data_IF_693742047471
#
_entry.id   IF_693742047471
#
_cell.length_a   1.000
_cell.length_b   1.000
_cell.length_c   1.000
_cell.angle_alpha   90.00
_cell.angle_beta   90.00
_cell.angle_gamma   90.00
#
_symmetry.space_group_name_H-M   'P 1'
#
loop_
_entity.id
_entity.type
_entity.pdbx_description
1 polymer ?
#
# COMPACT_ATOMS: atom_id res chain seq x y z
N UNK A 1 -7.63 -1.39 3.17
CA UNK A 1 -6.57 -2.84 2.40
C UNK A 1 -7.10 -1.98 1.33
N UNK A 2 -6.03 -1.88 0.67
CA UNK A 2 -6.12 -1.74 -1.08
C UNK A 2 -6.06 -3.00 -2.02
N UNK A 3 -4.74 -3.35 -1.63
CA UNK A 3 -4.48 -4.16 -2.56
C UNK A 3 -3.80 -5.83 -1.47
N UNK A 4 -5.00 -6.92 -1.77
CA UNK A 4 -5.09 -8.21 -0.97
C UNK A 4 -3.57 -8.63 -0.85
N UNK A 5 -3.44 -9.41 -0.60
CA UNK A 5 -2.40 -10.81 -0.64
C UNK A 5 -2.48 -11.31 -1.68
N UNK A 6 -1.69 -12.20 -2.55
CA UNK A 6 -1.61 -12.66 -3.70
C UNK A 6 -2.19 -11.99 -5.27
N UNK A 7 -2.43 -10.52 -4.93
CA UNK A 7 -2.87 -10.00 -5.88
C UNK A 7 -1.58 -9.78 -6.66
N UNK A 8 -2.39 -9.87 -8.17
CA UNK A 8 -0.69 -9.69 -9.23
C UNK A 8 -0.75 -8.16 -9.95
N UNK A 9 -2.00 -7.53 -9.34
CA UNK A 9 -1.91 -6.09 -9.74
C UNK A 9 -1.97 -5.08 -8.55
N UNK A 10 -1.39 -3.87 -8.76
CA UNK A 10 -1.65 -2.60 -7.94
C UNK A 10 -3.03 -2.64 -7.91
N UNK A 11 -3.60 -2.20 -6.91
CA UNK A 11 -4.68 -1.20 -6.75
C UNK A 11 -4.57 0.13 -6.02
N UNK A 12 -5.31 0.81 -6.10
CA UNK A 12 -4.72 2.37 -5.32
C UNK A 12 -6.77 2.66 -5.01
N UNK A 13 -6.84 3.29 -4.09
CA UNK A 13 -7.92 3.99 -3.59
C UNK A 13 -7.50 5.14 -3.86
N UNK A 14 -8.43 5.98 -4.61
CA UNK A 14 -9.22 7.55 -4.80
C UNK A 14 -9.87 8.23 -4.01
N UNK A 15 -9.49 8.87 -3.05
CA UNK A 15 -10.58 9.57 -2.13
C UNK A 15 -11.32 10.20 -2.23
N UNK A 16 -11.20 11.03 -3.85
CA UNK A 16 -12.13 11.92 -4.36
C UNK A 16 -13.27 11.38 -4.96
N UNK A 17 -12.85 10.01 -5.60
CA UNK A 17 -14.16 9.23 -6.00
C UNK A 17 -14.67 8.11 -5.52
N UNK A 18 -13.51 7.68 -3.98
CA UNK A 18 -14.13 6.89 -3.40
C UNK A 18 -14.26 5.47 -4.04
N UNK A 19 -13.64 5.13 -4.89
CA UNK A 19 -13.25 3.95 -5.59
C UNK A 19 -12.00 3.35 -5.57
N UNK A 20 -12.08 2.05 -5.92
CA UNK A 20 -10.65 1.29 -5.65
C UNK A 20 -10.42 1.61 -7.33
N UNK A 21 -9.18 1.91 -7.66
CA UNK A 21 -8.89 1.89 -9.60
C UNK A 21 -7.66 0.71 -9.32
N UNK A 22 -7.79 0.06 -10.85
CA UNK A 22 -7.00 -0.69 -10.97
C UNK A 22 -5.76 0.50 -12.07
N UNK A 23 -4.34 0.34 -11.24
CA UNK A 23 -3.07 1.34 -11.15
C UNK A 23 -2.34 0.42 -12.61
N UNK A 24 -2.04 -0.65 -12.14
CA UNK A 24 -1.01 -1.31 -13.15
C UNK A 24 -0.85 -2.74 -13.26
N UNK A 25 -0.21 -3.52 -14.07
CA UNK A 25 0.04 -5.25 -13.49
C UNK A 25 1.55 -5.18 -12.72
N UNK A 26 1.71 -6.58 -12.01
CA UNK A 26 3.12 -6.46 -11.12
C UNK A 26 3.49 -7.35 -12.66
N UNK A 27 5.30 -7.11 -12.83
CA UNK A 27 6.13 -8.32 -13.43
C UNK A 27 5.42 -9.88 -13.23
N UNK A 28 5.62 -10.37 -14.56
CA UNK A 28 5.74 -11.84 -14.22
C UNK A 28 5.92 -12.41 -13.22
N UNK A 29 5.11 -13.34 -12.26
CA UNK A 29 5.88 -14.24 -10.93
C UNK A 29 6.02 -13.47 -9.68
N UNK A 30 5.28 -12.21 -9.45
CA UNK A 30 5.30 -11.05 -8.53
C UNK A 30 3.74 -11.06 -8.26
N UNK A 31 3.82 -11.22 -6.43
CA UNK A 31 2.63 -11.19 -6.48
C UNK A 31 2.35 -10.16 -4.82
N UNK A 32 1.97 -9.41 -4.27
CA UNK A 32 1.49 -9.12 -3.14
C UNK A 32 1.67 -10.25 -1.88
N UNK A 33 3.00 -9.88 -1.18
CA UNK A 33 2.94 -11.55 0.10
C UNK A 33 1.87 -11.49 1.22
N UNK A 34 2.08 -9.83 0.92
CA UNK A 34 0.71 -9.53 2.25
C UNK A 34 -0.23 -8.59 2.34
N UNK A 35 -1.04 -8.14 2.69
CA UNK A 35 -1.98 -7.29 2.26
C UNK A 35 -1.62 -5.47 2.12
N UNK A 36 -1.74 -4.93 1.40
CA UNK A 36 -1.28 -3.85 1.45
C UNK A 36 -2.10 -2.74 1.27
N UNK A 37 -1.69 -1.34 1.93
CA UNK A 37 -2.91 -0.41 1.86
C UNK A 37 -2.13 0.78 2.94
N UNK A 38 -3.47 1.79 3.01
CA UNK A 38 -2.96 3.16 3.70
C UNK A 38 -3.43 2.99 5.18
N UNK A 39 -2.94 3.74 6.23
CA UNK A 39 -3.16 4.44 7.48
C UNK A 39 -4.45 5.25 7.50
N UNK A 40 -5.46 5.27 7.52
CA UNK A 40 -6.81 6.73 7.61
C UNK A 40 -5.87 7.66 8.55
N UNK A 41 -6.08 8.91 8.60
CA UNK A 41 -6.31 9.81 9.19
C UNK A 41 -4.76 10.36 9.24
N UNK A 42 -3.57 9.81 8.74
CA UNK A 42 -2.63 10.12 8.62
C UNK A 42 -2.08 11.14 7.47
N UNK A 43 -1.17 11.83 7.14
CA UNK A 43 -0.62 12.89 6.31
C UNK A 43 1.34 12.90 6.22
N UNK A 44 1.68 12.25 5.57
CA UNK A 44 2.60 12.28 5.11
C UNK A 44 3.69 13.17 4.81
N UNK A 45 4.71 14.18 4.76
CA UNK A 45 5.47 14.87 4.41
C UNK A 45 5.43 15.06 2.63
N UNK A 46 4.70 14.38 1.77
CA UNK A 46 4.26 13.84 0.64
C UNK A 46 3.27 14.03 -0.12
N UNK A 47 1.98 14.75 0.96
CA UNK A 47 1.07 15.04 1.14
C UNK A 47 -0.07 13.62 0.73
N UNK A 48 0.92 12.38 1.02
CA UNK A 48 0.29 11.30 0.96
C UNK A 48 -0.26 10.78 2.32
N UNK A 49 -0.79 9.50 2.44
CA UNK A 49 -1.02 8.60 3.44
C UNK A 49 -0.25 7.80 3.77
N UNK A 50 0.38 7.95 5.10
CA UNK A 50 1.26 6.71 5.18
C UNK A 50 0.51 5.08 4.79
N UNK A 51 1.59 4.75 3.93
CA UNK A 51 1.31 3.35 3.71
C UNK A 51 1.71 2.04 4.48
N UNK A 52 1.23 0.61 4.72
CA UNK A 52 1.30 -0.23 5.53
C UNK A 52 0.85 -1.31 5.08
N UNK A 53 1.71 -2.33 5.20
CA UNK A 53 1.42 -4.11 5.23
C UNK A 53 1.19 -4.36 6.42
N UNK A 54 0.05 -5.44 6.60
CA UNK A 54 -0.54 -6.42 7.53
C UNK A 54 0.06 -7.87 6.98
N UNK A 55 0.41 -8.06 8.40
CA UNK A 55 1.12 -9.76 8.30
C UNK A 55 -0.35 -10.43 9.10
N UNK A 56 -0.52 -11.23 8.79
CA UNK A 56 -1.86 -12.09 9.07
C UNK A 56 -2.36 -13.45 8.17
N UNK A 57 -2.47 -14.29 8.36
CA UNK A 57 -2.87 -15.61 7.65
C UNK A 57 -4.03 -15.66 6.79
N UNK A 58 -5.03 -14.85 6.83
CA UNK A 58 -6.27 -14.94 5.71
C UNK A 58 -5.97 -14.25 4.58
N UNK A 59 -6.56 -13.91 3.26
CA UNK A 59 -6.51 -13.09 2.44
C UNK A 59 -7.51 -11.77 2.63
N UNK A 60 -7.31 -10.49 2.44
CA UNK A 60 -8.67 -9.83 2.37
C UNK A 60 -9.30 -9.29 1.32
N UNK A 61 -10.30 -8.18 1.07
CA UNK A 61 -10.49 -7.73 0.14
C UNK A 61 -10.37 -6.44 0.32
N UNK A 62 -9.97 -5.42 -0.84
CA UNK A 62 -10.07 -4.19 -1.29
C UNK A 62 -11.43 -3.57 -0.44
N UNK A 63 -11.25 -2.82 0.17
CA UNK A 63 -12.33 -1.37 0.87
C UNK A 63 -11.71 -2.07 2.39
N UNK A 64 -11.50 -3.40 2.81
CA UNK A 64 -11.68 -3.76 4.62
C UNK A 64 -10.75 -3.15 5.38
N UNK A 65 -11.48 -2.85 6.44
CA UNK A 65 -10.67 -2.20 7.75
C UNK A 65 -10.18 -3.35 8.18
N UNK A 66 -8.54 -3.40 8.91
CA UNK A 66 -8.25 -4.03 9.76
C UNK A 66 -7.58 -3.71 10.61
N UNK A 67 -7.89 -3.75 12.12
CA UNK A 67 -7.29 -3.30 13.26
C UNK A 67 -5.88 -4.21 13.57
N UNK A 68 -4.80 -3.53 13.54
CA UNK A 68 -3.77 -4.07 13.80
C UNK A 68 -2.47 -3.28 15.20
N UNK A 69 -1.95 -4.06 15.24
CA UNK A 69 -0.49 -3.39 16.40
C UNK A 69 0.36 -3.21 15.18
N UNK A 70 0.71 -1.81 15.80
CA UNK A 70 1.94 -1.51 15.04
C UNK A 70 3.81 -2.49 15.13
N UNK A 71 4.22 -3.27 14.33
CA UNK A 71 5.30 -3.90 14.50
C UNK A 71 6.43 -3.33 14.24
N UNK A 72 6.61 -2.33 13.15
CA UNK A 72 7.83 -2.11 12.79
C UNK A 72 7.61 -0.59 11.75
N UNK A 73 8.19 0.30 11.97
CA UNK A 73 8.20 0.57 9.95
C UNK A 73 9.82 1.13 9.50
N UNK A 74 9.32 0.73 8.26
CA UNK A 74 10.53 0.89 7.23
C UNK A 74 10.90 2.17 6.34
N UNK A 75 11.88 2.52 6.79
CA UNK A 75 12.22 3.93 5.95
C UNK A 75 12.71 3.38 4.61
N UNK A 76 12.07 3.90 3.93
CA UNK A 76 12.45 3.38 2.43
C UNK A 76 12.93 5.10 1.62
N UNK A 77 13.81 5.01 0.65
CA UNK A 77 14.55 6.25 0.29
C UNK A 77 14.34 5.93 -1.05
N UNK A 78 13.22 6.52 -1.93
CA UNK A 78 13.22 6.76 -3.55
C UNK A 78 13.72 7.40 -3.96
N UNK A 79 14.69 7.21 -4.95
CA UNK A 79 15.59 7.92 -6.33
C UNK A 79 14.55 8.04 -7.33
N UNK A 80 14.46 9.41 -7.40
CA UNK A 80 13.50 9.73 -8.63
C UNK A 80 14.51 9.88 -9.73
N UNK A 81 14.91 10.23 -11.05
CA UNK A 81 16.19 10.02 -12.10
C UNK A 81 17.68 10.31 -11.09
N UNK A 82 18.12 9.35 -10.21
CA UNK A 82 19.73 9.11 -9.86
C UNK A 82 19.53 10.21 -8.51
N UNK A 83 18.67 10.85 -7.89
CA UNK A 83 18.99 11.67 -6.51
C UNK A 83 18.04 11.04 -5.89
N UNK A 84 18.99 10.66 -4.52
CA UNK A 84 18.41 10.63 -3.28
C UNK A 84 17.31 11.56 -2.88
N UNK A 85 16.24 11.22 -2.84
CA UNK A 85 15.24 12.20 -2.06
C UNK A 85 15.18 11.66 -0.62
N UNK A 86 15.56 12.88 0.41
CA UNK A 86 15.79 12.32 1.59
C UNK A 86 14.10 12.60 1.87
N UNK A 87 13.80 11.88 3.01
CA UNK A 87 12.79 11.69 3.74
C UNK A 87 12.41 13.05 4.41
#
# INVERSE_FOLDING_TARGET
METPRGAEAKLTYKPKKKLFEYTRPLPAGLAYPYDWGFLPSTLGDDDDTLDGLVIHEATSAPGVVIKCDLLAALCVMQAENGETVKP
#
